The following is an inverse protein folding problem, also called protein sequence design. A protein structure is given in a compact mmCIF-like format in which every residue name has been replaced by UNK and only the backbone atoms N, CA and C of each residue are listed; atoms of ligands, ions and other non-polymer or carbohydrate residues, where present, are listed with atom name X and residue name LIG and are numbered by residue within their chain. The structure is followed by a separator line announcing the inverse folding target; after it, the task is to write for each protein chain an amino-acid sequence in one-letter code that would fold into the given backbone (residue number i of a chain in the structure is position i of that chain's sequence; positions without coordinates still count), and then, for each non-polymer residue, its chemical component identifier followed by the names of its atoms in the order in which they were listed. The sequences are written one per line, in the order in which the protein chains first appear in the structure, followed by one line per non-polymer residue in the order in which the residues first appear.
data_IF_297589319606
#
_entry.id   IF_297589319606
#
_cell.length_a   1.000
_cell.length_b   1.000
_cell.length_c   1.000
_cell.angle_alpha   90.00
_cell.angle_beta   90.00
_cell.angle_gamma   90.00
#
_symmetry.space_group_name_H-M   'P 1'
#
loop_
_entity.id
_entity.type
_entity.pdbx_description
1 polymer ?
#
# COMPACT_ATOMS: atom_id res chain seq x y z
N UNK A 1 -15.23 -2.97 -20.71
CA UNK A 1 -14.95 -3.81 -19.55
C UNK A 1 -14.14 -2.82 -18.77
N UNK A 2 -14.75 -2.52 -17.65
CA UNK A 2 -14.54 -1.53 -16.29
C UNK A 2 -13.61 -1.68 -15.61
N UNK A 3 -11.82 -0.82 -15.97
CA UNK A 3 -10.75 -1.77 -15.03
C UNK A 3 -11.23 -1.42 -13.56
N UNK A 4 -11.25 -2.23 -12.60
CA UNK A 4 -11.37 -1.87 -11.24
C UNK A 4 -10.77 -1.13 -10.52
N UNK A 5 -11.62 0.09 -10.24
CA UNK A 5 -10.93 0.91 -9.63
C UNK A 5 -10.13 0.67 -8.41
N UNK A 6 -8.88 -0.11 -8.16
CA UNK A 6 -7.99 -0.07 -6.65
C UNK A 6 -6.63 0.37 -7.59
N UNK A 7 -6.55 2.21 -7.54
CA UNK A 7 -5.25 2.79 -7.35
C UNK A 7 -4.23 1.68 -6.77
N UNK A 8 -3.70 1.44 -7.89
CA UNK A 8 -2.18 0.58 -7.48
C UNK A 8 -1.62 1.61 -7.21
N UNK A 9 -1.23 2.50 -6.18
CA UNK A 9 -0.29 3.35 -5.64
C UNK A 9 1.21 2.66 -5.86
N UNK A 10 1.78 2.38 -7.32
CA UNK A 10 3.27 2.79 -6.82
C UNK A 10 3.57 3.06 -8.52
N UNK A 11 3.56 4.81 -9.22
CA UNK A 11 3.92 4.34 -10.30
C UNK A 11 4.16 6.14 -10.12
N UNK A 12 5.00 7.25 -9.23
CA UNK A 12 6.15 7.79 -9.74
C UNK A 12 7.21 8.09 -8.73
N UNK A 13 7.45 7.50 -7.64
CA UNK A 13 8.74 7.92 -6.76
C UNK A 13 9.47 6.79 -6.44
N UNK A 14 10.76 7.10 -6.19
CA UNK A 14 11.74 5.74 -5.23
C UNK A 14 11.38 5.87 -4.08
N UNK A 15 10.90 5.51 -3.10
CA UNK A 15 10.90 5.42 -1.44
C UNK A 15 11.98 6.05 -1.04
N UNK A 16 13.82 5.46 -1.78
CA UNK A 16 14.83 5.68 -1.28
C UNK A 16 15.33 6.99 -1.23
N UNK A 17 14.52 7.95 -2.18
CA UNK A 17 14.08 9.45 -2.02
C UNK A 17 13.92 10.35 -1.34
N UNK A 18 14.52 10.66 -0.11
CA UNK A 18 13.89 11.24 0.75
C UNK A 18 12.78 12.59 0.60
N UNK A 19 13.03 13.47 -0.69
CA UNK A 19 11.76 13.98 -1.08
C UNK A 19 10.55 13.36 -1.22
N UNK A 20 10.71 12.55 -1.96
CA UNK A 20 9.57 11.20 -2.29
C UNK A 20 8.80 10.87 -1.15
N UNK A 21 9.54 10.65 -0.23
CA UNK A 21 9.17 9.63 0.63
C UNK A 21 8.01 10.89 1.40
N UNK A 22 8.52 11.55 2.30
CA UNK A 22 7.19 13.02 2.38
C UNK A 22 5.86 12.50 1.81
N UNK A 23 6.12 12.92 0.56
CA UNK A 23 4.90 13.37 -0.58
C UNK A 23 4.08 11.81 -0.40
N UNK A 24 4.93 10.77 -0.46
CA UNK A 24 4.05 9.55 -0.40
C UNK A 24 3.66 9.08 0.77
N UNK A 25 4.17 9.73 2.02
CA UNK A 25 3.44 9.30 3.10
C UNK A 25 1.96 10.01 3.49
N UNK A 26 2.44 11.94 2.74
CA UNK A 26 1.09 12.58 2.98
C UNK A 26 -0.22 12.11 1.68
N UNK A 27 0.28 10.97 0.48
CA UNK A 27 -0.81 10.34 -0.20
C UNK A 27 -1.26 9.27 0.37
N UNK A 28 -0.49 8.67 0.94
CA UNK A 28 -1.34 7.36 1.53
C UNK A 28 -1.56 7.38 3.01
N UNK A 29 -1.24 8.50 3.72
CA UNK A 29 -2.39 9.19 4.81
C UNK A 29 -4.09 9.74 3.93
N UNK A 30 -3.98 10.61 2.92
CA UNK A 30 -4.86 11.35 2.27
C UNK A 30 -5.78 10.03 1.68
N UNK A 31 -5.31 8.61 1.70
CA UNK A 31 -6.22 7.40 1.29
C UNK A 31 -6.82 7.20 2.35
N UNK A 32 -5.95 6.72 3.31
CA UNK A 32 -6.39 6.04 5.15
C UNK A 32 -7.28 6.73 5.37
N UNK A 33 -7.69 8.64 5.33
CA UNK A 33 -8.54 9.24 5.52
C UNK A 33 -10.06 9.35 4.71
N UNK A 34 -9.61 8.78 3.39
CA UNK A 34 -11.08 8.70 2.77
C UNK A 34 -11.59 7.29 3.10
N UNK A 35 -10.88 6.59 3.76
CA UNK A 35 -11.94 4.97 3.92
C UNK A 35 -11.17 4.32 3.65
N UNK A 36 -10.00 4.05 3.17
CA UNK A 36 -9.51 3.18 2.28
C UNK A 36 -8.49 2.03 3.62
N UNK A 37 -8.53 0.90 2.62
CA UNK A 37 -7.22 0.23 3.91
C UNK A 37 -6.49 -0.03 2.79
N UNK A 38 -5.22 0.20 3.56
CA UNK A 38 -3.58 -0.36 2.72
C UNK A 38 -3.25 -1.39 3.37
N UNK A 39 -2.84 -2.93 2.20
CA UNK A 39 -2.16 -3.85 2.69
C UNK A 39 -0.63 -4.13 1.79
N UNK A 40 -0.06 -4.58 2.69
CA UNK A 40 1.58 -4.73 1.74
C UNK A 40 1.71 -6.20 1.80
N UNK A 41 1.60 -6.48 0.77
CA UNK A 41 2.32 -7.90 -0.40
C UNK A 41 3.47 -8.12 0.43
N UNK A 42 3.90 -9.08 1.46
CA UNK A 42 5.39 -9.77 1.60
C UNK A 42 5.10 -11.02 1.57
N UNK A 43 6.22 -11.49 0.37
CA UNK A 43 6.89 -12.92 0.11
C UNK A 43 7.73 -13.36 1.62
N UNK A 44 7.40 -14.67 2.02
CA UNK A 44 8.05 -15.02 2.72
C UNK A 44 9.23 -15.84 1.76
N UNK A 45 10.19 -15.63 1.79
CA UNK A 45 11.38 -16.66 1.60
C UNK A 45 11.94 -17.61 1.78
N UNK A 46 11.49 -18.96 1.02
CA UNK A 46 11.20 -20.21 1.10
C UNK A 46 9.57 -21.04 0.96
N UNK A 47 9.02 -19.88 1.36
CA UNK A 47 7.41 -20.80 1.56
C UNK A 47 6.77 -20.66 0.04
N UNK A 48 7.04 -19.25 -0.90
CA UNK A 48 6.16 -19.26 -2.01
C UNK A 48 4.99 -18.60 -1.34
N UNK A 49 4.60 -18.25 -0.63
CA UNK A 49 3.05 -17.45 0.00
C UNK A 49 3.30 -16.04 -0.04
N UNK A 50 2.36 -16.24 -1.23
CA UNK A 50 2.33 -14.36 -0.75
C UNK A 50 1.15 -14.06 0.26
N UNK A 51 1.31 -13.41 1.10
CA UNK A 51 0.99 -13.01 2.06
C UNK A 51 1.00 -11.28 2.22
N UNK A 52 -0.92 -10.90 2.24
CA UNK A 52 -0.59 -9.41 2.31
C UNK A 52 -0.71 -9.05 4.34
N UNK A 53 0.19 -7.89 4.77
CA UNK A 53 -0.24 -7.38 5.71
C UNK A 53 -0.75 -6.06 6.05
N UNK A 54 -2.16 -5.95 6.89
CA UNK A 54 -2.69 -4.59 6.71
C UNK A 54 -1.63 -3.61 6.91
N UNK A 55 -1.66 -2.62 6.96
CA UNK A 55 -0.71 -1.58 7.38
C UNK A 55 -1.75 -0.53 7.39
N UNK A 56 -1.41 0.58 8.86
CA UNK A 56 -2.54 1.53 9.29
C UNK A 56 -1.73 3.13 9.29
N UNK A 57 -0.08 2.64 9.27
CA UNK A 57 1.13 3.83 8.93
C UNK A 57 1.88 3.69 7.77
N UNK A 58 2.16 4.49 7.52
CA UNK A 58 3.73 4.06 6.02
C UNK A 58 4.80 3.86 6.79
N UNK A 59 4.90 3.85 8.41
CA UNK A 59 5.87 3.64 9.28
C UNK A 59 5.72 2.29 9.49
N UNK A 60 4.86 1.09 8.89
CA UNK A 60 4.83 -0.14 9.19
C UNK A 60 5.07 -1.07 7.63
N UNK A 61 5.24 0.00 6.38
CA UNK A 61 5.69 -0.56 5.20
C UNK A 61 6.91 -0.77 5.17
N UNK A 62 7.40 -2.65 5.19
CA UNK A 62 8.64 -2.90 4.91
C UNK A 62 9.12 -2.75 3.86
N UNK A 63 10.59 -2.01 4.41
CA UNK A 63 11.78 -1.34 3.27
C UNK A 63 12.20 -2.31 1.93
N UNK A 64 11.40 -3.53 2.25
CA UNK A 64 11.51 -4.64 0.84
C UNK A 64 10.32 -5.19 0.05
N UNK A 65 9.07 -3.63 0.64
CA UNK A 65 7.91 -3.70 0.65
C UNK A 65 7.97 -3.10 -1.49
N UNK A 66 7.64 -4.62 -2.28
CA UNK A 66 7.35 -3.70 -3.43
C UNK A 66 6.25 -2.99 -3.63
N UNK A 67 5.28 -3.74 -3.38
CA UNK A 67 4.17 -2.85 -3.48
C UNK A 67 3.51 -2.50 -2.19
N UNK A 68 2.07 -1.26 -2.24
CA UNK A 68 1.06 -1.26 -0.99
C UNK A 68 -0.25 -1.10 -2.19
N UNK A 69 -1.26 -2.04 -1.66
CA UNK A 69 -2.51 -2.24 -2.34
C UNK A 69 -3.54 -1.36 -1.27
N UNK A 70 -4.04 -0.49 -1.76
CA UNK A 70 -5.18 0.14 -1.73
C UNK A 70 -6.63 -0.59 -1.72
N UNK A 71 -7.10 -1.05 -1.20
CA UNK A 71 -8.55 -1.07 -1.38
C UNK A 71 -10.23 -0.47 -0.74
N UNK A 72 -11.11 -0.33 -0.94
CA UNK A 72 -12.48 0.19 -0.13
C UNK A 72 -12.68 -0.76 0.91
N UNK A 73 -12.98 -0.05 2.18
CA UNK A 73 -13.96 -0.66 3.05
C UNK A 73 -14.52 -1.45 3.36
N UNK A 74 -15.10 -2.56 2.20
CA UNK A 74 -15.87 -2.99 2.03
C UNK A 74 -16.71 -2.90 3.36
N UNK A 75 -18.44 -2.59 3.36
CA UNK A 75 -19.34 -2.92 4.05
C UNK A 75 -19.60 -3.98 4.72
N UNK A 76 -18.74 -5.12 4.93
CA UNK A 76 -18.79 -6.25 5.43
C UNK A 76 -19.19 -6.39 6.69
N UNK A 77 -20.40 -6.46 7.16
CA UNK A 77 -21.03 -7.26 8.51
C UNK A 77 -22.54 -7.49 7.39
#
# INVERSE_FOLDING_TARGET
MKPGHGEILLTEGDPRLREDEERLVEEFRRQLESGMWAAVPTEHPGSGRREATMVHAYAEIPPEAERVIFFPRAAGG
#
